data_IF_424817667787
#
_entry.id   IF_424817667787
#
_cell.length_a   1.000
_cell.length_b   1.000
_cell.length_c   1.000
_cell.angle_alpha   90.00
_cell.angle_beta   90.00
_cell.angle_gamma   90.00
#
_symmetry.space_group_name_H-M   'P 1'
#
loop_
_entity.id
_entity.type
_entity.pdbx_description
1 polymer ?
#
# COMPACT_ATOMS: atom_id res chain seq x y z
N UNK A 1 16.50 21.42 -15.68
CA UNK A 1 15.32 21.04 -15.97
C UNK A 1 15.68 19.50 -16.09
N UNK A 2 15.05 18.83 -14.81
CA UNK A 2 15.34 17.13 -14.82
C UNK A 2 14.40 16.26 -16.02
N UNK A 3 15.34 15.75 -16.77
CA UNK A 3 14.70 14.99 -17.66
C UNK A 3 13.75 13.79 -16.96
N UNK A 4 12.55 13.74 -17.09
CA UNK A 4 12.04 12.84 -16.45
C UNK A 4 12.03 11.51 -17.25
N UNK A 5 13.05 10.30 -17.36
CA UNK A 5 13.15 9.27 -18.15
C UNK A 5 12.01 8.24 -18.31
N UNK A 6 11.10 8.09 -19.06
CA UNK A 6 10.27 7.14 -19.30
C UNK A 6 10.37 5.82 -19.16
N UNK A 7 9.96 4.98 -18.07
CA UNK A 7 10.41 3.54 -18.23
C UNK A 7 9.85 2.73 -19.46
N UNK A 8 11.00 2.18 -20.42
CA UNK A 8 10.63 1.53 -21.97
C UNK A 8 10.08 0.25 -21.16
N UNK A 9 9.00 -0.16 -22.17
CA UNK A 9 8.31 -0.96 -22.22
C UNK A 9 8.95 -2.69 -21.54
N UNK A 10 10.07 -2.64 -21.82
CA UNK A 10 10.93 -3.77 -21.58
C UNK A 10 11.04 -3.87 -20.13
N UNK A 11 11.30 -2.33 -19.93
CA UNK A 11 11.18 -2.95 -17.82
C UNK A 11 10.10 -2.82 -17.46
N UNK A 12 8.65 -2.38 -18.41
CA UNK A 12 7.66 -3.04 -17.37
C UNK A 12 7.47 -4.33 -17.57
N UNK A 13 7.69 -4.91 -18.51
CA UNK A 13 7.68 -6.12 -18.95
C UNK A 13 8.38 -7.21 -17.74
N UNK A 14 9.70 -6.68 -17.53
CA UNK A 14 10.21 -7.16 -16.73
C UNK A 14 9.66 -7.16 -15.66
N UNK A 15 9.46 -5.92 -14.55
CA UNK A 15 8.54 -5.79 -13.67
C UNK A 15 7.43 -7.00 -13.16
N UNK A 16 6.64 -6.85 -14.32
CA UNK A 16 5.30 -7.92 -14.72
C UNK A 16 6.06 -9.31 -14.19
N UNK A 17 6.89 -9.72 -14.87
CA UNK A 17 7.69 -11.14 -14.98
C UNK A 17 7.91 -11.08 -13.20
N UNK A 18 8.51 -10.44 -13.18
CA UNK A 18 9.38 -10.27 -11.69
C UNK A 18 8.31 -10.31 -10.11
N UNK A 19 6.96 -9.39 -10.70
CA UNK A 19 6.20 -9.27 -9.31
C UNK A 19 4.85 -9.94 -10.03
N UNK A 20 4.31 -9.85 -10.72
CA UNK A 20 2.81 -10.75 -10.74
C UNK A 20 3.26 -12.54 -10.96
N UNK A 21 4.28 -12.70 -11.78
CA UNK A 21 4.91 -14.15 -12.18
C UNK A 21 5.35 -14.96 -10.80
N UNK A 22 5.95 -14.24 -10.18
CA UNK A 22 7.07 -14.41 -9.25
C UNK A 22 8.36 -15.41 -9.98
N UNK A 23 8.61 -14.66 -11.18
CA UNK A 23 9.97 -15.26 -11.35
C UNK A 23 11.38 -14.89 -10.92
N UNK A 24 12.31 -15.49 -11.02
CA UNK A 24 13.83 -14.69 -10.61
C UNK A 24 13.91 -13.86 -11.58
N UNK A 25 15.12 -13.24 -11.08
CA UNK A 25 14.74 -11.68 -11.75
C UNK A 25 15.83 -12.14 -12.94
N UNK A 26 16.77 -13.19 -12.93
CA UNK A 26 17.34 -13.68 -14.46
C UNK A 26 15.99 -13.90 -15.65
N UNK A 27 15.28 -14.90 -15.03
CA UNK A 27 13.66 -15.41 -16.01
C UNK A 27 13.31 -14.41 -16.16
N UNK A 28 12.83 -13.66 -15.42
CA UNK A 28 12.14 -12.28 -15.78
C UNK A 28 12.82 -11.38 -16.89
N UNK A 29 14.35 -11.27 -16.70
CA UNK A 29 14.68 -10.36 -17.66
C UNK A 29 14.85 -10.74 -19.04
N UNK A 30 14.60 -12.33 -19.43
CA UNK A 30 14.82 -13.49 -20.24
C UNK A 30 13.66 -13.23 -21.24
N UNK A 31 12.47 -13.26 -19.99
CA UNK A 31 11.30 -13.30 -20.83
C UNK A 31 10.66 -12.02 -21.61
N UNK A 32 11.27 -10.68 -20.53
CA UNK A 32 11.51 -9.26 -21.05
C UNK A 32 12.43 -9.29 -22.36
N UNK A 33 13.12 -9.98 -22.74
CA UNK A 33 13.67 -9.99 -23.99
C UNK A 33 14.80 -9.35 -24.27
N UNK A 34 15.58 -9.27 -22.93
CA UNK A 34 16.94 -9.33 -22.74
C UNK A 34 18.18 -9.77 -23.41
N UNK A 35 18.95 -9.63 -24.11
CA UNK A 35 20.27 -10.05 -24.74
C UNK A 35 20.67 -10.92 -24.05
N UNK A 36 21.13 -9.91 -22.40
CA UNK A 36 22.29 -10.66 -21.61
C UNK A 36 21.68 -10.78 -20.09
N UNK A 37 20.38 -11.28 -19.75
CA UNK A 37 19.51 -11.79 -19.06
C UNK A 37 19.89 -11.81 -17.23
N UNK A 38 21.27 -12.58 -17.26
CA UNK A 38 21.59 -12.24 -15.81
C UNK A 38 22.56 -10.88 -15.95
N UNK A 39 23.27 -10.15 -16.51
CA UNK A 39 23.19 -8.96 -16.39
C UNK A 39 22.53 -7.69 -16.60
N UNK A 40 21.57 -8.20 -16.83
CA UNK A 40 20.41 -6.65 -16.94
C UNK A 40 19.38 -7.17 -15.96
N UNK A 41 19.24 -8.67 -15.29
CA UNK A 41 18.77 -8.79 -13.80
C UNK A 41 19.22 -8.04 -13.10
N UNK A 42 20.92 -8.22 -13.00
CA UNK A 42 21.74 -7.51 -12.09
C UNK A 42 21.22 -6.08 -11.77
N UNK A 43 21.97 -5.74 -13.27
CA UNK A 43 21.07 -3.86 -13.48
C UNK A 43 20.29 -3.74 -12.74
N UNK A 44 19.22 -4.37 -13.23
CA UNK A 44 17.59 -3.67 -12.76
C UNK A 44 17.19 -3.68 -11.59
N UNK A 45 17.68 -4.65 -10.96
CA UNK A 45 17.28 -5.14 -9.61
C UNK A 45 17.91 -3.71 -8.90
N UNK A 46 18.82 -3.00 -9.14
CA UNK A 46 19.80 -2.33 -8.21
C UNK A 46 19.45 -1.11 -9.01
N UNK A 47 18.69 -0.40 -10.04
CA UNK A 47 18.50 0.60 -10.71
C UNK A 47 17.55 1.11 -9.59
N UNK A 48 17.65 2.74 -9.28
CA UNK A 48 16.93 3.33 -8.00
C UNK A 48 15.45 3.55 -8.63
N UNK A 49 15.41 3.84 -10.29
CA UNK A 49 14.28 4.40 -11.05
C UNK A 49 13.75 3.05 -11.30
N UNK A 50 13.74 1.28 -11.13
CA UNK A 50 13.15 0.16 -11.02
C UNK A 50 12.40 0.10 -10.06
N UNK A 51 13.24 0.06 -8.78
CA UNK A 51 13.41 -0.44 -7.61
C UNK A 51 11.58 0.10 -7.17
N UNK A 52 11.68 1.62 -7.26
CA UNK A 52 10.25 2.33 -6.77
C UNK A 52 9.15 1.86 -7.62
N UNK A 53 9.06 1.55 -8.64
CA UNK A 53 8.14 0.92 -9.79
C UNK A 53 7.71 -0.63 -9.84
N UNK A 54 9.05 -1.39 -9.35
CA UNK A 54 8.68 -2.60 -8.33
C UNK A 54 7.87 -2.83 -7.15
N UNK A 55 7.85 -1.70 -5.92
CA UNK A 55 7.44 -1.61 -5.09
C UNK A 55 6.15 -1.12 -5.20
N UNK A 56 5.68 -0.39 -6.30
CA UNK A 56 4.49 0.10 -6.81
C UNK A 56 3.84 -1.00 -7.32
N UNK A 57 4.06 -1.89 -8.18
CA UNK A 57 3.86 -2.98 -8.53
C UNK A 57 3.48 -3.93 -7.97
N UNK A 58 4.14 -4.26 -6.76
CA UNK A 58 3.43 -4.91 -5.45
C UNK A 58 2.82 -4.58 -4.73
N UNK A 59 2.37 -3.23 -4.61
CA UNK A 59 1.47 -2.49 -4.09
C UNK A 59 0.11 -2.62 -4.60
N UNK A 60 0.59 -2.57 -5.72
CA UNK A 60 -0.75 -2.32 -7.09
C UNK A 60 -1.77 -4.15 -7.10
N UNK A 61 -0.84 -4.94 -6.62
CA UNK A 61 -1.20 -6.78 -6.89
C UNK A 61 -1.50 -6.78 -5.14
N UNK A 62 -0.95 -6.36 -4.33
CA UNK A 62 -1.42 -6.63 -2.76
C UNK A 62 -3.16 -5.81 -2.98
N UNK A 63 -3.03 -4.69 -3.13
CA UNK A 63 -4.20 -3.86 -3.10
C UNK A 63 -5.44 -4.05 -4.11
N UNK A 64 -4.55 -4.81 -5.04
CA UNK A 64 -6.11 -5.33 -6.22
C UNK A 64 -6.61 -7.20 -5.90
N UNK A 65 -5.65 -7.98 -6.83
CA UNK A 65 -5.89 -9.43 -6.50
C UNK A 65 -5.91 -9.75 -5.34
N UNK A 66 -4.78 -9.74 -4.50
CA UNK A 66 -5.14 -10.70 -2.83
C UNK A 66 -5.80 -10.09 -2.07
N UNK A 67 -6.30 -8.61 -1.93
CA UNK A 67 -7.39 -8.23 -1.35
C UNK A 67 -8.63 -8.50 -1.58
N UNK A 68 -8.74 -8.66 -2.92
CA UNK A 68 -10.57 -9.58 -3.61
C UNK A 68 -10.00 -11.11 -3.06
N UNK A 69 -9.24 -11.75 -3.49
CA UNK A 69 -8.76 -13.30 -2.56
C UNK A 69 -9.11 -13.25 -1.72
N UNK A 70 -8.38 -12.59 -0.68
CA UNK A 70 -8.67 -12.64 0.77
C UNK A 70 -10.19 -12.57 1.25
N UNK A 71 -10.64 -11.27 0.78
CA UNK A 71 -12.23 -10.88 1.04
C UNK A 71 -12.92 -12.29 0.43
N UNK A 72 -12.94 -12.23 -0.67
CA UNK A 72 -13.81 -14.03 -1.18
C UNK A 72 -13.35 -15.06 -0.49
N UNK A 73 -11.73 -15.49 0.15
CA UNK A 73 -11.68 -16.89 0.89
C UNK A 73 -12.23 -16.29 2.43
N UNK A 74 -12.17 -15.44 2.48
CA UNK A 74 -12.77 -14.80 4.86
C UNK A 74 -14.58 -15.17 4.10
N UNK A 75 -15.28 -15.13 2.89
CA UNK A 75 -16.22 -14.94 3.07
C UNK A 75 -16.71 -16.56 2.84
N UNK A 76 -15.95 -17.32 1.84
CA UNK A 76 -16.17 -18.80 1.63
C UNK A 76 -15.97 -19.76 3.41
N UNK A 77 -15.40 -18.90 4.33
CA UNK A 77 -14.83 -19.80 5.58
C UNK A 77 -16.33 -19.33 6.14
N UNK A 78 -16.80 -18.26 6.02
CA UNK A 78 -17.99 -17.62 7.12
C UNK A 78 -18.92 -18.72 6.30
N UNK A 79 -19.35 -18.59 5.54
CA UNK A 79 -20.53 -20.01 4.76
C UNK A 79 -20.21 -20.71 4.72
N UNK A 80 -19.18 -21.21 4.87
CA UNK A 80 -19.03 -23.01 4.73
C UNK A 80 -19.28 -23.88 6.14
N UNK A 81 -20.29 -24.55 6.23
CA UNK A 81 -20.95 -25.29 7.15
C UNK A 81 -19.94 -25.97 8.08
N UNK A 82 -18.92 -26.88 7.69
CA UNK A 82 -18.21 -27.96 8.27
C UNK A 82 -16.73 -27.01 8.86
N UNK A 83 -16.85 -25.78 8.38
CA UNK A 83 -15.55 -24.87 9.06
C UNK A 83 -16.07 -24.87 10.48
N UNK A 84 -14.69 -24.92 10.87
CA UNK A 84 -14.49 -24.66 12.56
C UNK A 84 -15.28 -23.39 13.12
N UNK A 85 -16.09 -23.18 14.17
CA UNK A 85 -16.68 -21.91 14.74
C UNK A 85 -16.18 -21.09 15.02
N UNK A 86 -14.66 -21.49 15.30
CA UNK A 86 -13.57 -20.08 15.91
C UNK A 86 -13.03 -19.77 14.63
N UNK A 87 -13.04 -20.73 13.91
CA UNK A 87 -12.48 -20.09 12.04
C UNK A 87 -13.45 -19.16 11.40
N UNK A 88 -14.55 -19.18 11.79
CA UNK A 88 -15.45 -18.52 11.06
C UNK A 88 -15.60 -17.06 12.00
N UNK A 89 -15.72 -17.18 12.90
CA UNK A 89 -15.64 -16.16 13.94
C UNK A 89 -14.23 -14.85 13.76
N UNK A 90 -13.29 -15.47 13.69
CA UNK A 90 -11.90 -14.79 12.95
C UNK A 90 -11.80 -14.43 11.77
N UNK A 91 -12.40 -14.93 10.69
CA UNK A 91 -12.93 -14.93 9.28
C UNK A 91 -13.99 -13.27 9.25
N UNK A 92 -14.40 -13.45 10.29
CA UNK A 92 -15.88 -12.44 10.41
C UNK A 92 -15.09 -11.00 11.10
N UNK A 93 -14.46 -11.51 12.33
CA UNK A 93 -13.28 -10.61 12.65
C UNK A 93 -12.69 -9.51 11.76
N UNK A 94 -11.81 -10.86 11.15
CA UNK A 94 -11.15 -10.23 10.29
C UNK A 94 -11.69 -9.05 9.24
N UNK A 95 -12.88 -9.58 8.60
CA UNK A 95 -13.16 -8.82 7.59
C UNK A 95 -13.86 -7.98 7.98
N UNK A 96 -13.98 -7.63 9.27
CA UNK A 96 -15.00 -5.80 9.96
C UNK A 96 -13.27 -5.41 10.37
N UNK A 97 -12.52 -5.52 10.87
CA UNK A 97 -11.22 -4.85 10.98
C UNK A 97 -10.79 -4.15 9.73
N UNK A 98 -10.70 -5.24 8.34
CA UNK A 98 -10.66 -4.67 6.63
C UNK A 98 -11.36 -3.66 6.45
N UNK A 99 -13.03 -3.82 6.92
CA UNK A 99 -14.05 -2.69 7.00
C UNK A 99 -13.98 -1.22 7.49
N UNK A 100 -12.89 -1.60 9.01
CA UNK A 100 -12.87 -0.45 9.57
C UNK A 100 -13.92 -0.39 10.53
N UNK A 101 -14.31 -1.13 10.48
CA UNK A 101 -15.52 -0.82 11.79
C UNK A 101 -15.07 -1.80 12.92
N UNK A 102 -14.36 -2.24 13.20
CA UNK A 102 -13.50 -2.81 14.22
C UNK A 102 -11.83 -2.61 14.32
N UNK A 103 -11.92 -2.12 15.98
CA UNK A 103 -10.24 -2.15 16.22
C UNK A 103 -9.91 -0.35 16.39
N UNK A 104 -9.00 -0.22 16.52
CA UNK A 104 -8.27 1.79 17.04
C UNK A 104 -8.76 2.31 15.86
N UNK A 105 -9.34 1.93 14.80
CA UNK A 105 -9.23 2.56 13.05
C UNK A 105 -10.76 2.94 13.03
N UNK A 106 -11.19 1.95 14.09
CA UNK A 106 -13.17 2.37 13.74
C UNK A 106 -13.17 3.64 14.76
N UNK A 107 -12.52 3.81 16.21
CA UNK A 107 -12.73 4.66 16.80
C UNK A 107 -12.26 6.09 15.70
N UNK A 108 -11.17 6.25 14.56
CA UNK A 108 -10.94 7.11 14.15
C UNK A 108 -11.85 7.67 12.48
N UNK A 109 -12.52 6.05 12.07
CA UNK A 109 -13.24 6.73 11.23
C UNK A 109 -14.70 6.99 11.80
N UNK A 110 -15.17 6.82 12.88
CA UNK A 110 -16.21 7.71 13.36
C UNK A 110 -15.74 9.52 13.41
N UNK A 111 -14.39 9.35 13.94
CA UNK A 111 -13.90 10.72 13.93
C UNK A 111 -13.68 11.54 13.15
N UNK A 112 -14.03 11.30 11.85
CA UNK A 112 -14.39 12.01 10.55
C UNK A 112 -12.91 12.62 10.17
N UNK A 113 -12.19 11.56 9.79
CA UNK A 113 -10.60 11.70 8.76
C UNK A 113 -11.27 11.70 7.51
N UNK A 114 -12.13 11.13 7.18
CA UNK A 114 -12.29 11.10 5.67
C UNK A 114 -12.45 13.26 4.82
N UNK A 115 -11.46 13.81 4.31
CA UNK A 115 -10.81 14.88 3.83
C UNK A 115 -11.63 15.16 2.74
N UNK A 116 -12.00 14.31 2.38
CA UNK A 116 -12.42 14.45 1.04
C UNK A 116 -14.54 15.03 1.29
N UNK A 117 -14.64 14.22 2.29
CA UNK A 117 -16.08 14.41 2.58
C UNK A 117 -16.32 15.36 3.81
N UNK A 118 -15.02 16.79 3.96
CA UNK A 118 -15.48 17.43 4.65
C UNK A 118 -15.61 18.77 4.38
N UNK A 119 -16.66 19.92 4.82
CA UNK A 119 -17.28 21.11 4.49
C UNK A 119 -15.95 21.35 4.12
N UNK A 120 -15.81 22.76 3.78
CA UNK A 120 -14.81 23.97 3.83
C UNK A 120 -14.95 24.61 5.03
N UNK A 121 -15.42 24.37 5.72
CA UNK A 121 -15.60 24.95 6.54
C UNK A 121 -14.67 23.89 7.82
N UNK A 122 -15.48 22.69 7.93
CA UNK A 122 -14.76 21.79 8.97
C UNK A 122 -13.36 21.36 8.60
N UNK A 123 -12.91 21.63 7.29
CA UNK A 123 -11.23 22.18 6.97
C UNK A 123 -10.80 23.27 7.85
N UNK A 124 -10.89 23.88 7.16
CA UNK A 124 -10.44 25.52 8.21
C UNK A 124 -10.27 25.31 9.37
N UNK A 125 -11.58 24.70 9.99
CA UNK A 125 -11.45 24.54 11.44
C UNK A 125 -10.63 23.75 12.04
N UNK A 126 -10.20 22.62 11.18
CA UNK A 126 -8.94 21.88 11.60
C UNK A 126 -7.54 22.31 11.24
N UNK A 127 -7.64 22.76 9.80
CA UNK A 127 -6.35 23.71 9.84
C UNK A 127 -5.64 24.68 10.76
N UNK A 128 -6.35 25.18 11.96
CA UNK A 128 -6.55 25.93 12.77
C UNK A 128 -6.23 25.35 14.30
N UNK A 129 -7.17 24.15 14.45
CA UNK A 129 -6.11 23.09 15.44
C UNK A 129 -5.09 22.81 15.06
N UNK A 130 -4.69 22.84 14.03
CA UNK A 130 -3.06 21.94 13.66
C UNK A 130 -1.93 23.37 13.46
N UNK A 131 -2.30 24.16 13.35
CA UNK A 131 -1.55 25.48 14.05
C UNK A 131 -1.21 26.09 15.06
N UNK A 132 -2.52 25.98 15.97
CA UNK A 132 -2.46 26.14 17.35
C UNK A 132 -1.52 24.85 17.94
N UNK A 133 -1.88 23.06 17.58
CA UNK A 133 -0.37 22.48 17.93
C UNK A 133 0.92 22.74 17.63
N UNK A 134 1.17 23.30 16.65
CA UNK A 134 2.13 23.32 16.02
C UNK A 134 3.08 24.21 16.55
N UNK A 135 2.17 25.42 17.18
CA UNK A 135 2.79 26.58 18.07
C UNK A 135 3.41 26.09 18.98
N UNK A 136 2.39 25.46 19.60
CA UNK A 136 2.41 24.76 21.36
C UNK A 136 3.54 24.13 21.35
N UNK A 137 4.11 23.24 19.64
CA UNK A 137 4.87 22.29 20.32
C UNK A 137 6.35 23.53 19.74
N UNK A 138 6.43 24.08 19.10
CA UNK A 138 7.87 25.39 18.62
C UNK A 138 7.83 25.60 20.14
N UNK A 139 6.92 26.32 21.02
CA UNK A 139 7.47 26.95 22.54
C UNK A 139 8.18 26.14 23.20
N UNK A 140 7.24 24.54 23.38
CA UNK A 140 7.69 23.41 23.90
C UNK A 140 9.86 23.21 23.59
N UNK A 141 9.39 23.31 22.14
CA UNK A 141 11.26 22.87 21.93
C UNK A 141 12.34 24.20 21.75
N UNK A 142 12.09 25.44 22.07
CA UNK A 142 12.51 26.33 22.52
C UNK A 142 12.75 26.89 24.20
N UNK A 143 11.99 26.49 25.22
CA UNK A 143 11.80 26.21 26.15
C UNK A 143 13.24 25.01 26.77
N UNK A 144 13.10 24.01 26.19
CA UNK A 144 14.08 22.97 26.66
C UNK A 144 15.64 23.47 26.40
N UNK A 145 15.68 24.45 25.52
CA UNK A 145 17.19 25.07 24.88
C UNK A 145 17.87 26.14 25.61
N UNK A 146 17.05 26.64 26.60
CA UNK A 146 17.31 27.83 27.93
C UNK A 146 17.99 26.95 29.21
#
# INVERSE_FOLDING_TARGET
>A
MIRKRSITEQQKDFIRYHVAERRNATDAARLAGYAFPKQAAYELTRNPAILPLMRRSRQALYQGELANLAGYTLRMIMLDPDAPASAKVSAARTALELAGDLGKDAENSISGNNFAEMTPDELSGMIGRWETERSGLLQNTTAQKC
#
